data_IF_064710772108
#
_entry.id   IF_064710772108
#
_cell.length_a   1.000
_cell.length_b   1.000
_cell.length_c   1.000
_cell.angle_alpha   90.00
_cell.angle_beta   90.00
_cell.angle_gamma   90.00
#
_symmetry.space_group_name_H-M   'P 1'
#
loop_
_entity.id
_entity.type
_entity.pdbx_description
1 polymer ?
#
# COMPACT_ATOMS: atom_id res chain seq x y z
N UNK A 1 39.23 -13.74 -5.82
CA UNK A 1 38.68 -12.99 -5.50
C UNK A 1 36.95 -13.05 -5.60
N UNK A 2 36.14 -13.06 -4.32
CA UNK A 2 34.63 -13.39 -4.40
C UNK A 2 34.28 -12.21 -5.37
N UNK A 3 33.16 -12.30 -6.45
CA UNK A 3 32.23 -11.47 -6.68
C UNK A 3 31.10 -10.36 -5.54
N UNK A 4 31.38 -10.96 -4.50
CA UNK A 4 30.64 -9.95 -3.32
C UNK A 4 31.90 -8.70 -2.95
N UNK A 5 33.00 -9.40 -3.01
CA UNK A 5 34.00 -8.49 -2.33
C UNK A 5 34.65 -7.49 -3.66
N UNK A 6 34.51 -8.26 -4.89
CA UNK A 6 34.97 -7.11 -5.68
C UNK A 6 33.91 -6.31 -6.00
N UNK A 7 32.31 -6.60 -5.88
CA UNK A 7 31.33 -5.56 -6.24
C UNK A 7 31.40 -4.61 -4.98
N UNK A 8 32.03 -5.01 -3.84
CA UNK A 8 31.92 -3.29 -3.10
C UNK A 8 33.27 -2.98 -2.73
N UNK A 9 34.43 -3.20 -3.79
CA UNK A 9 35.80 -2.58 -4.09
C UNK A 9 35.75 -1.45 -4.63
N UNK A 10 35.46 -0.11 -4.06
CA UNK A 10 35.41 1.02 -4.86
C UNK A 10 36.78 1.41 -5.66
N UNK A 11 37.53 0.36 -6.07
CA UNK A 11 38.65 0.70 -6.71
C UNK A 11 38.21 -0.02 -8.30
N UNK A 12 37.27 -1.29 -8.06
CA UNK A 12 37.02 -1.61 -9.55
C UNK A 12 36.09 -0.97 -9.84
N UNK A 13 36.20 -0.44 -11.35
CA UNK A 13 35.55 0.37 -12.18
C UNK A 13 33.87 0.56 -12.15
N UNK A 14 33.35 -0.72 -11.94
CA UNK A 14 32.23 -1.35 -12.11
C UNK A 14 31.58 -1.61 -10.45
N UNK A 15 32.24 -1.14 -9.48
CA UNK A 15 31.88 -1.49 -8.08
C UNK A 15 30.77 -0.71 -7.97
N UNK A 16 29.61 -1.39 -6.97
CA UNK A 16 28.18 -0.18 -6.95
C UNK A 16 27.38 -0.02 -7.43
N UNK A 17 27.49 -0.58 -9.32
CA UNK A 17 26.95 -0.31 -10.42
C UNK A 17 25.96 -1.68 -10.49
N UNK A 18 24.82 -1.01 -11.85
CA UNK A 18 23.66 -2.04 -11.71
C UNK A 18 24.40 -3.67 -12.13
N UNK A 19 23.73 -4.79 -12.06
CA UNK A 19 23.73 -6.18 -12.63
C UNK A 19 24.39 -5.71 -14.28
N UNK A 20 23.94 -5.50 -15.19
CA UNK A 20 24.50 -4.76 -16.29
C UNK A 20 25.60 -4.74 -16.21
N UNK A 21 26.08 -3.70 -16.21
CA UNK A 21 27.25 -2.79 -16.01
C UNK A 21 28.33 -3.39 -15.53
N UNK A 22 28.15 -4.01 -14.54
CA UNK A 22 29.04 -5.18 -13.72
C UNK A 22 29.17 -6.14 -14.27
N UNK A 23 28.40 -6.60 -14.65
CA UNK A 23 28.68 -8.42 -16.00
C UNK A 23 29.56 -7.86 -17.35
N UNK A 24 29.49 -6.84 -17.70
CA UNK A 24 30.42 -6.08 -18.72
C UNK A 24 31.48 -5.67 -18.60
N UNK A 25 31.84 -5.26 -17.37
CA UNK A 25 33.18 -4.82 -16.39
C UNK A 25 33.95 -6.46 -16.62
N UNK A 26 32.91 -7.10 -15.61
CA UNK A 26 33.51 -8.81 -15.78
C UNK A 26 34.22 -9.08 -16.73
N UNK A 27 33.48 -9.23 -17.89
CA UNK A 27 34.03 -9.78 -18.96
C UNK A 27 35.07 -9.00 -19.74
N UNK A 28 35.26 -7.99 -19.51
CA UNK A 28 36.30 -6.71 -20.30
C UNK A 28 37.81 -7.12 -19.52
N UNK A 29 37.33 -7.53 -18.29
CA UNK A 29 38.39 -7.78 -17.28
C UNK A 29 38.69 -9.57 -17.55
N UNK A 30 38.57 -10.39 -18.51
CA UNK A 30 38.86 -11.62 -18.99
C UNK A 30 38.29 -12.16 -18.09
N UNK A 31 37.32 -12.25 -17.28
CA UNK A 31 36.42 -12.97 -15.83
C UNK A 31 35.73 -14.10 -17.09
N UNK A 32 35.44 -15.40 -16.98
CA UNK A 32 34.93 -16.23 -17.63
C UNK A 32 33.69 -16.20 -16.70
N UNK A 33 32.47 -15.85 -16.70
CA UNK A 33 31.64 -15.81 -15.51
C UNK A 33 30.34 -15.27 -16.20
N UNK A 34 28.96 -16.36 -15.94
CA UNK A 34 27.67 -16.38 -16.48
C UNK A 34 26.84 -14.64 -15.65
N UNK A 35 26.13 -14.47 -17.09
CA UNK A 35 25.26 -13.72 -16.49
C UNK A 35 24.24 -13.99 -15.68
N UNK A 36 23.89 -15.36 -15.41
CA UNK A 36 22.69 -15.68 -14.27
C UNK A 36 23.93 -16.04 -12.77
N UNK A 37 24.96 -16.56 -13.25
CA UNK A 37 25.95 -16.07 -11.80
C UNK A 37 26.08 -15.28 -11.19
N UNK A 38 26.49 -13.97 -11.81
CA UNK A 38 26.28 -12.36 -11.26
C UNK A 38 25.30 -12.39 -10.87
N UNK A 39 23.87 -12.64 -11.39
CA UNK A 39 22.79 -12.28 -11.08
C UNK A 39 22.17 -12.79 -9.71
N UNK A 40 22.65 -14.61 -9.19
CA UNK A 40 22.43 -14.80 -8.09
C UNK A 40 23.47 -14.55 -7.09
N UNK A 41 24.94 -14.34 -7.38
CA UNK A 41 25.57 -13.28 -6.36
C UNK A 41 25.27 -12.22 -6.07
N UNK A 42 25.03 -11.40 -6.88
CA UNK A 42 24.51 -9.87 -6.23
C UNK A 42 22.77 -10.30 -5.59
N UNK A 43 22.41 -11.18 -4.90
CA UNK A 43 21.27 -11.37 -4.50
C UNK A 43 21.58 -11.12 -2.98
N UNK A 44 23.10 -11.96 -2.88
CA UNK A 44 23.39 -11.87 -1.49
C UNK A 44 24.43 -10.50 -1.03
N UNK A 45 24.34 -9.35 -1.71
CA UNK A 45 25.05 -8.29 -1.68
C UNK A 45 23.77 -7.21 -1.06
N UNK A 46 24.19 -6.71 0.32
CA UNK A 46 23.23 -5.86 0.91
C UNK A 46 22.97 -4.47 0.07
N UNK A 47 24.38 -3.89 -0.09
CA UNK A 47 24.60 -2.81 -0.99
C UNK A 47 23.95 -2.93 -2.25
N UNK A 48 23.83 -3.93 -3.04
CA UNK A 48 22.95 -3.75 -4.11
C UNK A 48 21.48 -3.75 -3.89
N UNK A 49 20.94 -4.95 -2.87
CA UNK A 49 19.53 -5.11 -3.15
C UNK A 49 19.09 -3.77 -2.33
N UNK A 50 19.70 -3.21 -1.38
CA UNK A 50 18.23 -2.59 -0.12
C UNK A 50 18.30 -1.16 -1.34
N UNK A 51 19.80 -0.81 -2.82
CA UNK A 51 19.69 0.38 -3.06
C UNK A 51 18.77 -0.06 -4.49
N UNK A 52 18.55 -1.05 -5.01
CA UNK A 52 18.22 -1.55 -6.34
C UNK A 52 16.72 -0.31 -6.32
N UNK A 53 16.57 0.12 -7.40
CA UNK A 53 15.32 1.03 -7.52
C UNK A 53 14.29 0.34 -7.96
N UNK A 54 13.19 0.28 -6.60
CA UNK A 54 11.95 -0.48 -7.24
C UNK A 54 11.18 -0.37 -8.50
N UNK A 55 10.62 -1.74 -8.95
CA UNK A 55 9.79 -1.33 -10.18
C UNK A 55 8.47 -0.85 -9.74
N UNK A 56 7.90 0.28 -10.27
CA UNK A 56 6.34 0.61 -10.05
C UNK A 56 5.55 -0.85 -10.86
N UNK A 57 4.16 -0.71 -10.11
CA UNK A 57 3.66 -2.10 -10.22
C UNK A 57 2.89 -1.37 -11.99
N UNK A 58 2.81 -2.23 -12.80
CA UNK A 58 1.94 -2.05 -13.87
C UNK A 58 0.82 -2.70 -13.67
N UNK A 59 -0.01 -3.13 -12.55
CA UNK A 59 -0.94 -3.71 -12.72
C UNK A 59 -1.41 -3.87 -11.38
N UNK A 60 -2.72 -3.09 -10.77
CA UNK A 60 -2.95 -3.55 -9.20
C UNK A 60 -4.61 -4.25 -9.31
N UNK A 61 -4.27 -4.72 -8.33
CA UNK A 61 -5.92 -5.48 -8.32
C UNK A 61 -7.08 -4.97 -8.38
N UNK A 62 -7.86 -5.06 -8.87
CA UNK A 62 -8.98 -4.46 -9.53
C UNK A 62 -10.43 -4.42 -8.06
N UNK A 63 -10.48 -3.64 -7.65
CA UNK A 63 -11.98 -4.02 -6.70
C UNK A 63 -13.21 -4.56 -7.64
N UNK A 64 -13.21 -5.67 -7.38
CA UNK A 64 -14.45 -6.49 -8.13
C UNK A 64 -15.85 -6.27 -7.48
N UNK A 65 -16.83 -5.74 -8.02
CA UNK A 65 -17.86 -5.60 -7.61
C UNK A 65 -19.43 -5.98 -8.70
N UNK A 66 -20.40 -6.22 -7.70
CA UNK A 66 -21.41 -7.63 -8.75
C UNK A 66 -22.30 -6.55 -8.87
N UNK A 67 -22.75 -5.48 -9.06
CA UNK A 67 -23.64 -4.28 -9.24
C UNK A 67 -23.66 -3.57 -8.67
N UNK A 68 -24.58 -2.69 -9.11
CA UNK A 68 -24.99 -1.42 -8.55
C UNK A 68 -25.94 -2.07 -6.79
N UNK A 69 -24.99 -0.81 -5.80
CA UNK A 69 -25.55 -1.73 -4.07
C UNK A 69 -24.82 -2.43 -3.51
N UNK A 70 -24.17 -3.03 -4.27
CA UNK A 70 -22.91 -4.03 -3.74
C UNK A 70 -22.14 -4.37 -2.66
N UNK A 71 -20.96 -2.77 -3.53
CA UNK A 71 -20.07 -2.48 -2.52
C UNK A 71 -19.61 -0.72 -2.68
N UNK A 72 -20.44 -0.38 -1.20
CA UNK A 72 -19.85 1.32 -1.08
C UNK A 72 -18.70 1.49 -0.44
N UNK A 73 -17.73 2.51 -1.08
CA UNK A 73 -16.83 2.87 -0.41
C UNK A 73 -17.08 4.07 0.46
N UNK A 74 -16.53 4.49 2.24
CA UNK A 74 -16.77 5.75 2.63
C UNK A 74 -15.70 5.95 3.30
N UNK A 75 -15.37 7.17 3.26
CA UNK A 75 -14.31 8.15 4.11
C UNK A 75 -14.32 9.27 4.56
N UNK A 76 -13.60 10.36 5.30
CA UNK A 76 -14.12 10.79 6.05
C UNK A 76 -12.75 12.24 5.88
N UNK A 77 -13.21 13.59 5.11
CA UNK A 77 -12.90 14.67 4.74
C UNK A 77 -12.63 15.35 5.51
N UNK A 78 -11.08 15.39 6.03
CA UNK A 78 -10.98 16.75 6.69
C UNK A 78 -10.81 17.90 6.05
N UNK A 79 -11.24 19.15 6.62
CA UNK A 79 -11.32 20.66 6.38
C UNK A 79 -11.60 21.41 7.40
N UNK A 80 -11.24 21.44 8.35
CA UNK A 80 -11.05 21.94 9.93
C UNK A 80 -10.14 23.15 10.01
N UNK A 81 -9.34 23.21 8.95
CA UNK A 81 -8.67 24.94 8.44
C UNK A 81 -9.69 25.81 7.88
N UNK A 82 -10.85 25.51 7.47
CA UNK A 82 -11.71 26.14 6.49
C UNK A 82 -12.87 26.34 7.81
N UNK A 83 -13.29 25.95 8.95
CA UNK A 83 -14.19 25.79 9.84
C UNK A 83 -14.93 27.42 9.86
N UNK A 84 -13.55 28.49 9.77
CA UNK A 84 -14.18 29.82 9.98
C UNK A 84 -15.44 30.44 8.86
N UNK A 85 -15.02 29.97 7.92
CA UNK A 85 -15.65 30.25 6.75
C UNK A 85 -16.69 29.80 6.39
N UNK A 86 -17.10 28.33 7.11
CA UNK A 86 -17.87 27.08 6.83
C UNK A 86 -19.01 27.19 8.24
N UNK A 87 -19.40 28.11 9.05
CA UNK A 87 -20.18 28.15 10.02
C UNK A 87 -20.13 26.83 10.54
N UNK A 88 -18.65 26.59 11.31
CA UNK A 88 -17.93 25.49 11.93
C UNK A 88 -18.41 24.51 10.89
N UNK A 89 -18.65 23.95 10.39
CA UNK A 89 -18.86 22.55 9.99
C UNK A 89 -17.12 22.49 9.19
N UNK A 90 -16.61 21.32 9.83
CA UNK A 90 -14.91 21.10 9.45
C UNK A 90 -14.94 19.59 8.62
N UNK A 91 -16.07 18.87 8.59
CA UNK A 91 -16.07 17.30 7.96
C UNK A 91 -16.71 17.22 6.96
N UNK A 92 -16.50 16.34 6.19
CA UNK A 92 -17.40 15.54 4.92
C UNK A 92 -17.53 14.07 4.60
N UNK A 93 -18.42 13.88 5.54
CA UNK A 93 -18.46 12.14 4.98
C UNK A 93 -18.99 12.32 3.43
N UNK A 94 -18.36 11.47 2.88
CA UNK A 94 -18.25 10.84 1.27
C UNK A 94 -18.63 9.61 0.84
N UNK A 95 -19.30 9.09 0.25
CA UNK A 95 -19.44 7.81 -0.05
C UNK A 95 -19.92 7.57 -1.38
N UNK A 96 -19.58 6.73 -1.61
CA UNK A 96 -19.13 6.25 -3.31
C UNK A 96 -19.67 4.80 -3.82
N UNK A 97 -20.50 4.40 -4.69
CA UNK A 97 -20.84 3.24 -5.14
C UNK A 97 -19.58 2.96 -5.98
N UNK A 98 -18.93 1.71 -5.86
CA UNK A 98 -17.95 1.59 -6.78
C UNK A 98 -18.22 0.87 -7.84
N UNK A 99 -19.33 0.74 -8.08
CA UNK A 99 -20.30 0.07 -9.64
C UNK A 99 -20.45 1.65 -10.20
N UNK A 100 -21.27 2.00 -9.80
CA UNK A 100 -22.00 3.34 -10.54
C UNK A 100 -21.35 4.15 -10.45
N UNK A 101 -20.29 4.41 -9.76
CA UNK A 101 -19.67 5.63 -9.50
C UNK A 101 -20.62 7.10 -8.82
N UNK A 102 -21.90 6.69 -8.74
CA UNK A 102 -22.86 7.38 -8.01
C UNK A 102 -21.94 7.64 -6.63
N UNK A 103 -22.11 9.04 -6.35
CA UNK A 103 -21.07 9.60 -5.23
C UNK A 103 -22.31 10.36 -4.17
N UNK A 104 -22.54 10.22 -2.49
CA UNK A 104 -22.90 11.40 -1.71
C UNK A 104 -22.34 11.96 -0.61
N UNK A 105 -22.36 13.36 -0.34
CA UNK A 105 -21.36 14.25 0.28
C UNK A 105 -22.39 14.44 1.34
N UNK A 106 -21.47 14.52 2.90
CA UNK A 106 -22.58 14.98 4.06
C UNK A 106 -21.84 16.06 4.56
N UNK A 107 -22.11 17.38 5.25
CA UNK A 107 -21.15 17.82 5.72
C UNK A 107 -22.00 17.81 7.17
N UNK A 108 -20.70 17.74 8.45
CA UNK A 108 -20.65 17.23 9.91
C UNK A 108 -19.44 18.42 10.30
N UNK A 109 -20.20 19.24 11.91
CA UNK A 109 -19.23 20.14 12.55
C UNK A 109 -18.44 19.26 13.46
N UNK A 110 -18.87 17.99 13.81
CA UNK A 110 -17.75 17.27 14.16
C UNK A 110 -18.02 15.77 13.77
N UNK A 111 -17.05 14.62 14.68
CA UNK A 111 -16.82 13.22 14.01
C UNK A 111 -17.30 12.91 14.94
N UNK A 112 -18.26 12.92 15.60
CA UNK A 112 -18.67 12.04 16.81
C UNK A 112 -19.71 11.41 16.22
N UNK A 113 -19.69 9.68 16.88
CA UNK A 113 -20.92 8.81 16.42
C UNK A 113 -21.84 9.05 16.22
N UNK A 114 -22.35 9.77 17.39
CA UNK A 114 -23.81 10.58 16.90
C UNK A 114 -23.83 10.94 15.87
N UNK A 115 -23.10 12.34 15.66
CA UNK A 115 -23.16 13.06 14.36
C UNK A 115 -23.30 12.44 13.18
N UNK A 116 -22.14 11.17 13.01
CA UNK A 116 -22.11 10.02 11.64
C UNK A 116 -23.65 9.43 11.94
N UNK A 117 -24.17 8.65 12.46
CA UNK A 117 -25.61 8.21 12.92
C UNK A 117 -26.47 8.80 12.33
N UNK A 118 -26.87 10.61 12.57
CA UNK A 118 -28.16 11.50 12.44
C UNK A 118 -27.59 11.16 11.07
N UNK A 119 -26.81 11.82 10.30
CA UNK A 119 -26.07 11.60 9.32
C UNK A 119 -26.96 10.52 8.15
N UNK A 120 -26.09 9.36 8.54
CA UNK A 120 -26.18 8.02 7.92
C UNK A 120 -27.19 7.36 7.93
N UNK A 121 -28.03 7.54 9.12
CA UNK A 121 -29.44 7.07 8.98
C UNK A 121 -31.08 7.31 8.22
N UNK A 122 -31.03 8.81 7.40
CA UNK A 122 -31.82 9.10 6.43
C UNK A 122 -31.21 8.44 5.33
N UNK A 123 -29.54 8.25 4.93
CA UNK A 123 -29.01 8.00 3.98
C UNK A 123 -29.64 6.34 3.67
N UNK A 124 -29.34 5.32 4.64
CA UNK A 124 -29.45 4.47 4.64
C UNK A 124 -31.14 3.86 4.46
N UNK A 125 -32.24 4.89 5.00
CA UNK A 125 -33.56 4.26 4.57
C UNK A 125 -33.62 4.53 2.37
N UNK A 126 -32.97 5.35 2.02
CA UNK A 126 -33.04 5.65 0.42
C UNK A 126 -31.80 4.83 -0.23
N UNK A 127 -30.72 4.28 0.35
CA UNK A 127 -29.46 3.39 -0.18
C UNK A 127 -29.51 2.25 0.44
N UNK A 128 -29.62 1.11 -0.31
CA UNK A 128 -29.41 -0.23 0.42
C UNK A 128 -28.23 -0.66 -0.08
N UNK A 129 -26.54 -0.42 0.54
CA UNK A 129 -25.79 -1.28 0.17
C UNK A 129 -25.58 -2.63 0.93
N UNK A 130 -25.16 -3.41 0.21
CA UNK A 130 -25.05 -4.80 0.40
C UNK A 130 -23.46 -4.93 1.59
N UNK A 131 -22.50 -4.15 1.28
CA UNK A 131 -21.26 -4.24 1.90
C UNK A 131 -21.01 -2.64 2.26
N UNK A 132 -20.21 -2.16 3.32
CA UNK A 132 -19.44 -0.87 3.36
C UNK A 132 -18.05 -1.35 3.47
N UNK A 133 -16.91 -0.21 3.02
CA UNK A 133 -16.12 -0.08 3.02
C UNK A 133 -15.59 1.05 3.46
N UNK A 134 -14.96 1.04 4.81
CA UNK A 134 -14.45 2.11 5.60
C UNK A 134 -12.69 2.17 6.21
N UNK A 135 -12.29 3.19 6.52
CA UNK A 135 -10.92 2.92 7.55
C UNK A 135 -11.73 2.31 8.82
N UNK A 136 -10.43 2.12 9.66
CA UNK A 136 -10.58 2.12 11.06
C UNK A 136 -10.69 3.23 11.85
N UNK A 137 -11.09 4.17 11.53
CA UNK A 137 -11.51 5.65 12.05
C UNK A 137 -12.20 4.94 13.40
N UNK A 138 -12.05 5.70 14.79
CA UNK A 138 -13.19 5.22 15.74
C UNK A 138 -14.59 6.10 15.46
N UNK A 139 -15.05 6.98 14.60
CA UNK A 139 -15.79 7.74 13.90
C UNK A 139 -17.02 6.69 13.21
N UNK A 140 -16.24 5.64 12.79
CA UNK A 140 -16.81 4.46 11.89
C UNK A 140 -16.78 3.28 12.66
N UNK A 141 -15.92 2.94 13.99
CA UNK A 141 -15.74 1.59 14.75
C UNK A 141 -16.19 1.92 16.07
N UNK A 142 -18.05 2.68 16.51
CA UNK A 142 -18.54 2.32 17.35
C UNK A 142 -19.36 1.69 17.56
N UNK A 143 -19.88 1.37 18.78
CA UNK A 143 -21.42 0.40 18.95
C UNK A 143 -22.44 1.29 18.05
N UNK A 144 -22.75 2.35 18.12
CA UNK A 144 -23.96 2.95 17.88
C UNK A 144 -23.96 2.95 16.39
N UNK A 145 -23.17 3.15 15.68
CA UNK A 145 -22.60 2.95 14.22
C UNK A 145 -22.84 1.84 13.44
N UNK A 146 -22.28 0.38 14.09
CA UNK A 146 -22.29 -0.94 13.76
C UNK A 146 -23.90 -1.11 14.22
N UNK A 147 -24.25 -0.98 15.11
CA UNK A 147 -25.85 -1.12 15.22
C UNK A 147 -26.62 -0.25 13.86
N UNK A 148 -26.50 0.54 13.59
CA UNK A 148 -26.71 1.16 12.37
C UNK A 148 -26.74 0.18 11.32
N UNK A 149 -25.38 -0.16 11.14
CA UNK A 149 -25.53 -0.70 9.94
C UNK A 149 -26.03 -2.56 9.95
N UNK A 150 -26.03 -2.90 11.25
CA UNK A 150 -26.51 -4.26 11.66
C UNK A 150 -28.00 -3.95 11.58
N UNK A 151 -29.06 -3.04 11.58
CA UNK A 151 -29.91 -2.85 11.89
C UNK A 151 -30.77 -2.73 10.39
N UNK A 152 -30.03 -2.14 9.34
CA UNK A 152 -30.09 -1.89 7.70
C UNK A 152 -29.25 -2.72 7.03
N UNK A 153 -28.90 -4.29 8.08
CA UNK A 153 -28.52 -5.93 7.49
C UNK A 153 -26.52 -5.56 6.64
N UNK A 154 -26.16 -3.99 6.74
CA UNK A 154 -25.37 -4.33 5.78
C UNK A 154 -23.89 -4.78 6.57
N UNK A 155 -23.59 -5.35 5.59
CA UNK A 155 -21.82 -6.11 5.77
C UNK A 155 -20.90 -5.03 6.10
N UNK A 156 -19.96 -4.79 6.55
CA UNK A 156 -18.80 -4.08 6.97
C UNK A 156 -17.22 -4.56 7.22
N UNK A 157 -16.67 -3.89 6.75
CA UNK A 157 -14.86 -4.35 6.88
C UNK A 157 -14.17 -3.06 6.35
N UNK A 158 -12.84 -3.08 7.19
CA UNK A 158 -11.78 -2.12 6.70
C UNK A 158 -10.56 -3.03 6.17
N UNK A 159 -9.98 -2.36 5.50
CA UNK A 159 -8.75 -3.27 4.72
C UNK A 159 -7.74 -2.34 5.24
N UNK A 160 -6.43 -3.51 5.72
CA UNK A 160 -4.97 -3.06 6.41
C UNK A 160 -4.34 -2.47 5.41
N UNK A 161 -4.37 -2.55 3.94
CA UNK A 161 -3.70 -2.56 2.65
C UNK A 161 -3.74 -1.34 2.69
N UNK A 162 -2.49 -0.56 2.32
CA UNK A 162 -2.12 0.76 1.57
C UNK A 162 -3.14 1.27 0.51
N UNK A 163 -3.43 0.86 -0.52
CA UNK A 163 -4.82 0.83 -1.04
C UNK A 163 -6.37 0.82 -0.73
N UNK A 164 -6.65 1.90 0.73
CA UNK A 164 -7.59 0.96 1.92
C UNK A 164 -8.95 1.52 0.47
N UNK A 165 -9.27 2.38 0.36
CA UNK A 165 -10.52 3.11 -0.05
C UNK A 165 -9.90 3.91 -1.94
N UNK A 166 -9.16 3.18 -2.41
CA UNK A 166 -8.80 3.82 -4.11
C UNK A 166 -9.75 4.47 -4.55
N UNK A 167 -11.06 4.16 -4.88
CA UNK A 167 -12.13 4.75 -5.51
C UNK A 167 -12.74 6.40 -4.77
N UNK A 168 -12.98 5.75 -3.10
CA UNK A 168 -13.50 7.12 -2.62
C UNK A 168 -12.49 7.95 -2.53
N UNK A 169 -11.13 7.50 -2.38
CA UNK A 169 -10.30 8.62 -1.96
C UNK A 169 -10.16 8.79 -3.69
N UNK A 170 -10.08 8.69 -4.69
CA UNK A 170 -9.80 9.16 -6.16
C UNK A 170 -11.00 10.11 -5.96
N UNK A 171 -12.37 10.02 -5.90
CA UNK A 171 -13.36 10.74 -5.62
C UNK A 171 -13.14 11.79 -4.58
N UNK A 172 -12.38 11.62 -3.09
CA UNK A 172 -12.17 12.69 -3.11
C UNK A 172 -11.33 13.74 -3.52
N UNK A 173 -10.31 13.34 -4.01
CA UNK A 173 -9.50 14.10 -4.62
C UNK A 173 -10.19 15.19 -6.23
N UNK A 174 -10.80 14.63 -6.73
CA UNK A 174 -11.82 14.92 -7.45
C UNK A 174 -13.31 16.24 -6.79
N UNK A 175 -13.54 15.93 -5.94
CA UNK A 175 -14.09 16.86 -5.46
C UNK A 175 -13.40 18.16 -4.28
N UNK A 176 -12.24 18.06 -3.91
CA UNK A 176 -11.48 19.25 -3.64
C UNK A 176 -11.18 19.39 -4.47
N UNK A 177 -10.55 19.47 -5.69
CA UNK A 177 -10.47 19.92 -6.91
C UNK A 177 -11.33 20.74 -7.35
N UNK A 178 -12.18 20.02 -7.54
CA UNK A 178 -13.21 21.20 -7.47
C UNK A 178 -13.80 22.18 -7.08
N UNK A 179 -13.52 22.18 -5.42
CA UNK A 179 -14.03 23.24 -4.48
C UNK A 179 -12.55 24.14 -4.55
N UNK A 180 -11.50 23.48 -4.54
CA UNK A 180 -10.45 24.61 -4.47
C UNK A 180 -10.17 25.45 -5.59
N UNK A 181 -10.96 25.06 -7.11
CA UNK A 181 -11.13 25.87 -7.97
C UNK A 181 -12.04 26.81 -8.17
N UNK A 182 -13.32 26.22 -7.63
CA UNK A 182 -14.23 27.23 -6.87
C UNK A 182 -13.77 28.47 -6.18
N UNK A 183 -13.00 27.98 -5.56
CA UNK A 183 -12.41 28.87 -3.87
C UNK A 183 -11.82 30.27 -4.61
N UNK A 184 -10.80 29.75 -6.18
CA UNK A 184 -9.87 30.26 -6.46
C UNK A 184 -10.97 31.40 -7.56
N UNK A 185 -12.05 30.77 -8.13
CA UNK A 185 -13.05 31.85 -9.04
C UNK A 185 -13.66 32.49 -8.30
N UNK A 186 -14.08 32.22 -7.08
CA UNK A 186 -14.84 33.47 -5.61
C UNK A 186 -14.07 34.25 -4.87
N UNK A 187 -12.80 33.88 -4.29
CA UNK A 187 -12.04 34.92 -3.51
C UNK A 187 -12.59 34.27 -2.43
N UNK A 188 -12.90 33.05 -1.80
CA UNK A 188 -13.74 32.38 -0.72
C UNK A 188 -13.33 31.15 -0.90
N UNK A 189 -13.37 30.25 1.01
CA UNK A 189 -13.17 29.22 1.52
C UNK A 189 -14.55 28.83 1.57
N UNK A 190 -15.44 29.34 1.34
CA UNK A 190 -16.96 28.99 1.49
C UNK A 190 -17.79 27.56 0.96
N UNK A 191 -17.61 26.27 1.21
CA UNK A 191 -17.99 25.17 0.67
C UNK A 191 -19.60 24.80 0.93
N UNK A 192 -19.55 24.93 1.84
CA UNK A 192 -21.01 24.30 2.92
C UNK A 192 -22.35 24.65 2.11
N UNK A 193 -22.06 25.86 1.18
CA UNK A 193 -23.50 25.90 0.59
C UNK A 193 -23.10 25.58 -0.86
N UNK A 194 -22.38 25.09 -1.48
CA UNK A 194 -22.09 24.52 -2.55
C UNK A 194 -21.51 23.16 -2.62
N UNK A 195 -21.43 22.47 -1.65
CA UNK A 195 -21.00 21.35 -1.88
C UNK A 195 -22.16 20.32 -2.86
N UNK A 196 -23.50 20.09 -2.13
CA UNK A 196 -24.66 19.44 -3.43
C UNK A 196 -25.04 20.02 -4.42
N UNK A 197 -24.08 20.89 -5.09
CA UNK A 197 -24.07 21.39 -6.35
C UNK A 197 -22.93 20.90 -6.92
N UNK A 198 -21.90 20.73 -6.48
CA UNK A 198 -20.51 19.75 -6.80
C UNK A 198 -21.06 18.60 -7.20
N UNK A 199 -21.44 17.75 -5.96
CA UNK A 199 -21.75 16.14 -5.86
C UNK A 199 -23.40 16.27 -7.10
N UNK A 200 -24.27 16.90 -7.62
CA UNK A 200 -24.90 16.61 -8.61
C UNK A 200 -24.06 17.08 -9.71
N UNK A 201 -23.32 18.13 -10.00
CA UNK A 201 -22.75 18.20 -11.21
C UNK A 201 -21.56 16.90 -11.45
N UNK A 202 -21.07 15.97 -10.52
CA UNK A 202 -20.34 15.22 -10.56
C UNK A 202 -21.27 14.01 -10.71
N UNK A 203 -22.27 13.22 -10.47
CA UNK A 203 -23.02 12.25 -10.26
C UNK A 203 -23.94 12.66 -12.05
N UNK A 204 -23.79 13.77 -12.15
CA UNK A 204 -24.35 13.95 -13.79
C UNK A 204 -23.03 13.66 -14.76
N UNK A 205 -22.03 13.97 -14.58
CA UNK A 205 -20.91 14.21 -15.49
C UNK A 205 -20.65 12.82 -16.26
N UNK A 206 -20.19 12.05 -17.64
CA UNK A 206 -20.02 11.08 -17.82
C UNK A 206 -18.71 10.67 -17.07
N UNK A 207 -18.73 9.65 -16.55
CA UNK A 207 -17.34 8.72 -16.12
C UNK A 207 -16.64 7.69 -16.66
N UNK A 208 -15.35 8.03 -16.80
CA UNK A 208 -14.24 7.39 -17.63
C UNK A 208 -14.19 5.89 -17.48
N UNK A 209 -14.90 5.24 -16.49
CA UNK A 209 -14.21 4.03 -16.44
C UNK A 209 -15.85 3.59 -16.70
N UNK A 210 -16.72 3.66 -16.44
CA UNK A 210 -17.95 3.17 -16.40
C UNK A 210 -18.18 3.42 -18.02
N UNK A 211 -18.26 4.86 -18.92
CA UNK A 211 -18.61 5.27 -19.65
C UNK A 211 -20.15 5.69 -19.59
N UNK A 212 -20.95 5.86 -18.53
CA UNK A 212 -21.98 6.14 -18.13
C UNK A 212 -21.82 7.42 -17.33
N UNK A 213 -22.87 8.37 -17.35
CA UNK A 213 -23.33 9.24 -16.01
C UNK A 213 -24.15 8.24 -14.83
N UNK A 214 -22.94 8.28 -14.21
CA UNK A 214 -23.65 8.37 -12.24
C UNK A 214 -24.63 7.83 -12.16
N UNK A 215 -25.54 8.40 -12.61
CA UNK A 215 -27.00 9.06 -12.45
C UNK A 215 -28.01 7.74 -12.86
N UNK A 216 -27.41 7.87 -14.09
CA UNK A 216 -27.99 6.59 -15.19
C UNK A 216 -27.71 5.48 -15.16
N UNK A 217 -27.43 4.71 -14.45
CA UNK A 217 -26.84 3.71 -14.52
C UNK A 217 -27.58 3.01 -12.96
N UNK A 218 -28.83 2.07 -13.92
CA UNK A 218 -29.35 0.96 -13.44
C UNK A 218 -29.40 -0.16 -13.65
N UNK A 219 -30.13 -1.19 -13.53
CA UNK A 219 -30.15 -2.72 -13.64
C UNK A 219 -30.04 -2.62 -14.75
N UNK A 220 -30.82 -2.11 -15.95
CA UNK A 220 -30.81 -2.46 -17.28
C UNK A 220 -29.60 -2.45 -18.17
N UNK A 221 -28.80 -1.36 -17.19
CA UNK A 221 -27.58 -1.29 -18.17
C UNK A 221 -26.72 -1.78 -17.61
N UNK A 222 -26.52 -2.58 -16.11
CA UNK A 222 -25.58 -2.98 -15.87
C UNK A 222 -24.37 -3.83 -16.15
N UNK A 223 -24.95 -4.65 -16.88
CA UNK A 223 -24.42 -5.50 -17.90
C UNK A 223 -23.21 -4.93 -18.93
N UNK A 224 -23.42 -3.39 -19.43
CA UNK A 224 -22.32 -2.90 -20.37
C UNK A 224 -21.51 -1.92 -19.45
N UNK A 225 -22.02 -1.43 -17.93
CA UNK A 225 -21.03 -1.17 -17.12
C UNK A 225 -20.02 -2.07 -16.47
N UNK A 226 -20.45 -3.00 -16.59
CA UNK A 226 -19.69 -4.46 -15.98
C UNK A 226 -18.42 -4.65 -17.09
N UNK A 227 -19.04 -4.70 -18.05
CA UNK A 227 -17.96 -5.28 -19.64
C UNK A 227 -16.95 -3.71 -19.82
N UNK A 228 -17.94 -2.66 -19.09
CA UNK A 228 -16.64 -1.59 -19.26
C UNK A 228 -15.95 -1.61 -18.17
N UNK A 229 -16.24 -1.82 -16.85
CA UNK A 229 -15.26 -1.56 -15.89
C UNK A 229 -13.96 -2.81 -15.28
N UNK A 230 -14.99 -4.01 -16.43
CA UNK A 230 -13.75 -5.33 -15.92
C UNK A 230 -13.83 -5.73 -17.17
N UNK A 231 -13.48 -5.00 -18.86
CA UNK A 231 -12.81 -5.15 -19.85
C UNK A 231 -11.70 -6.45 -19.90
N UNK A 232 -11.85 -8.02 -19.87
CA UNK A 232 -11.24 -9.25 -19.76
C UNK A 232 -10.29 -9.76 -18.42
N UNK A 233 -11.24 -9.27 -17.33
CA UNK A 233 -11.01 -10.39 -16.36
C UNK A 233 -10.88 -12.12 -16.82
N UNK A 234 -11.48 -12.20 -17.54
CA UNK A 234 -11.42 -13.88 -18.28
C UNK A 234 -10.28 -14.22 -19.26
N UNK A 235 -9.50 -12.95 -20.17
CA UNK A 235 -8.33 -12.67 -20.76
C UNK A 235 -7.21 -13.24 -20.08
N UNK A 236 -7.03 -11.92 -18.83
CA UNK A 236 -5.58 -11.96 -18.17
C UNK A 236 -5.70 -12.89 -16.84
N UNK A 237 -6.35 -13.52 -16.79
CA UNK A 237 -6.11 -14.76 -15.62
C UNK A 237 -4.97 -16.23 -16.39
N UNK A 238 -4.80 -15.40 -17.89
CA UNK A 238 -4.05 -16.65 -18.40
C UNK A 238 -2.97 -16.43 -18.31
N UNK A 239 -2.52 -15.09 -18.34
CA UNK A 239 -1.20 -14.72 -18.36
C UNK A 239 0.20 -14.36 -16.61
N UNK A 240 -0.98 -14.91 -15.96
CA UNK A 240 -0.01 -13.95 -14.31
C UNK A 240 0.20 -15.44 -13.74
N UNK A 241 1.71 -15.87 -13.97
CA UNK A 241 2.54 -16.80 -13.70
C UNK A 241 3.55 -16.07 -11.98
N UNK A 242 3.37 -16.77 -11.18
CA UNK A 242 4.26 -16.49 -9.75
C UNK A 242 5.79 -16.28 -10.36
N UNK A 243 6.22 -15.63 -9.78
CA UNK A 243 7.65 -14.98 -9.72
C UNK A 243 8.59 -15.73 -8.50
N UNK A 244 7.53 -15.39 -7.63
CA UNK A 244 8.27 -15.95 -6.20
C UNK A 244 7.43 -17.10 -5.88
N UNK A 245 7.89 -18.36 -5.11
CA UNK A 245 7.49 -19.57 -4.62
C UNK A 245 7.79 -19.28 -3.02
N UNK A 246 6.55 -19.97 -2.10
CA UNK A 246 6.78 -20.41 -0.53
C UNK A 246 7.82 -20.86 -0.47
N UNK A 247 8.57 -20.10 0.56
CA UNK A 247 10.03 -20.71 1.41
C UNK A 247 11.08 -19.81 0.62
N UNK A 248 10.77 -18.37 -0.32
CA UNK A 248 11.43 -17.75 -0.81
C UNK A 248 11.98 -16.53 0.23
N UNK A 249 12.97 -16.40 0.21
CA UNK A 249 13.43 -14.81 1.27
C UNK A 249 13.62 -13.27 0.66
N UNK A 250 12.77 -12.67 0.66
CA UNK A 250 12.15 -11.36 0.35
C UNK A 250 12.83 -10.20 0.91
N UNK A 251 13.36 -9.32 0.28
CA UNK A 251 12.76 -7.51 1.35
C UNK A 251 11.95 -6.70 0.62
N UNK A 252 10.91 -6.16 1.70
CA UNK A 252 9.44 -5.43 1.05
C UNK A 252 10.05 -3.68 0.58
N UNK A 253 9.79 -3.66 -0.34
CA UNK A 253 9.87 -1.82 -0.43
C UNK A 253 9.57 -1.09 0.80
N UNK A 254 10.36 -0.05 0.77
CA UNK A 254 10.11 0.88 1.94
C UNK A 254 9.02 2.23 1.28
N UNK A 255 8.42 2.75 2.01
CA UNK A 255 7.68 4.25 1.61
C UNK A 255 8.67 5.15 1.76
N UNK A 256 9.52 5.86 0.49
CA UNK A 256 10.10 6.89 1.07
C UNK A 256 9.13 8.47 1.39
N UNK A 257 9.39 8.96 2.29
CA UNK A 257 9.02 10.16 2.72
C UNK A 257 9.52 11.47 1.66
N UNK A 258 8.56 12.22 1.75
CA UNK A 258 8.67 13.35 0.50
C UNK A 258 9.89 14.04 0.45
N UNK A 259 10.99 13.72 1.11
CA UNK A 259 12.14 14.80 1.20
C UNK A 259 13.37 13.61 1.20
N UNK A 260 13.02 12.12 1.09
CA UNK A 260 13.85 11.29 1.01
C UNK A 260 14.62 11.24 -0.48
N UNK A 261 15.82 11.24 -0.45
CA UNK A 261 16.53 11.34 -1.55
C UNK A 261 16.73 10.19 -2.40
N UNK A 262 16.44 9.98 -4.22
CA UNK A 262 16.60 8.82 -4.88
C UNK A 262 17.74 7.71 -4.51
N UNK A 263 18.99 8.43 -3.84
CA UNK A 263 19.53 7.34 -3.65
C UNK A 263 19.79 6.46 -2.33
N UNK A 264 19.09 6.83 -1.36
CA UNK A 264 18.41 6.28 -0.20
C UNK A 264 17.96 4.59 -0.11
N UNK A 265 18.59 4.17 0.75
CA UNK A 265 18.16 2.95 0.14
C UNK A 265 16.32 2.40 -0.12
N UNK A 266 15.50 1.61 -0.62
CA UNK A 266 14.40 1.61 -1.15
C UNK A 266 13.78 0.36 -0.65
N UNK A 267 14.95 -0.64 -0.34
CA UNK A 267 14.04 -1.94 0.74
C UNK A 267 14.43 -1.89 2.29
N UNK A 268 13.45 -2.88 2.60
CA UNK A 268 13.65 -3.04 4.05
C UNK A 268 15.05 -3.79 4.37
N UNK A 269 15.73 -3.47 5.31
CA UNK A 269 17.05 -4.00 6.21
C UNK A 269 16.19 -5.94 6.63
N UNK A 270 15.00 -5.54 7.10
CA UNK A 270 14.25 -7.08 7.52
C UNK A 270 14.13 -7.28 6.56
N UNK A 271 14.18 -8.86 6.62
CA UNK A 271 13.28 -9.72 5.40
C UNK A 271 12.60 -10.31 5.80
N UNK A 272 11.96 -11.28 4.74
CA UNK A 272 10.46 -12.27 4.54
C UNK A 272 10.81 -13.06 4.28
N UNK A 273 9.54 -14.21 4.47
CA UNK A 273 9.18 -15.25 3.82
C UNK A 273 8.29 -15.15 3.48
N UNK A 274 8.19 -15.76 1.94
CA UNK A 274 7.16 -16.16 1.26
C UNK A 274 6.33 -17.25 1.70
N UNK A 275 5.38 -17.00 2.18
CA UNK A 275 4.21 -17.92 2.81
C UNK A 275 3.19 -18.29 2.08
N UNK A 276 3.09 -17.80 1.67
CA UNK A 276 1.54 -18.02 0.63
C UNK A 276 1.42 -16.97 -1.00
N UNK A 277 1.44 -18.08 -1.89
CA UNK A 277 1.05 -17.36 -3.10
C UNK A 277 -0.19 -17.38 -3.46
N UNK A 278 -0.76 -16.43 -3.59
CA UNK A 278 -2.30 -16.10 -3.86
C UNK A 278 -2.04 -15.62 -5.41
N UNK A 279 -3.32 -16.52 -6.20
CA UNK A 279 -3.62 -17.18 -7.13
C UNK A 279 -4.42 -16.12 -7.10
N UNK A 280 -4.50 -14.76 -7.21
CA UNK A 280 -5.17 -13.09 -7.46
C UNK A 280 -4.43 -12.50 -8.72
N UNK A 281 -5.40 -11.80 -9.64
CA UNK A 281 -5.23 -11.28 -10.98
C UNK A 281 -4.56 -9.55 -10.52
N UNK A 282 -3.67 -9.18 -10.31
CA UNK A 282 -2.21 -10.02 -10.15
C UNK A 282 -1.93 -10.55 -9.37
N UNK A 283 -1.36 -11.51 -9.36
CA UNK A 283 -0.67 -12.38 -8.23
C UNK A 283 -0.30 -11.62 -7.48
N UNK A 284 -0.58 -11.97 -6.11
CA UNK A 284 0.04 -11.37 -4.94
C UNK A 284 0.23 -12.45 -3.75
N UNK A 285 1.23 -12.22 -2.83
CA UNK A 285 1.93 -13.13 -2.24
C UNK A 285 1.54 -12.67 -0.49
N UNK A 286 1.50 -13.65 0.20
CA UNK A 286 1.62 -13.72 1.61
C UNK A 286 2.84 -13.96 2.22
N UNK A 287 3.65 -13.16 3.72
CA UNK A 287 4.59 -12.91 3.85
C UNK A 287 4.58 -13.27 5.41
N UNK A 288 5.59 -13.76 6.23
CA UNK A 288 6.09 -13.90 7.75
C UNK A 288 7.18 -13.56 7.93
N UNK A 289 7.22 -13.34 9.03
CA UNK A 289 8.54 -12.44 9.79
C UNK A 289 9.29 -13.38 9.69
N UNK A 290 10.43 -12.89 10.58
CA UNK A 290 11.79 -13.62 11.21
C UNK A 290 11.39 -14.78 12.20
N UNK A 291 9.81 -14.77 12.92
CA UNK A 291 9.46 -15.66 13.82
C UNK A 291 8.61 -16.33 13.15
N UNK A 292 8.25 -16.47 12.17
CA UNK A 292 6.92 -17.24 11.08
C UNK A 292 5.85 -16.84 11.58
N UNK A 293 5.45 -15.32 12.34
CA UNK A 293 4.29 -14.64 12.15
C UNK A 293 3.88 -14.20 10.91
N UNK A 294 2.76 -14.09 10.75
CA UNK A 294 2.14 -13.75 9.33
C UNK A 294 1.72 -11.97 9.46
N UNK A 295 2.31 -11.50 8.17
CA UNK A 295 2.13 -10.18 8.05
C UNK A 295 1.01 -9.88 7.47
N UNK A 296 -0.10 -9.19 7.82
CA UNK A 296 -1.33 -8.37 7.71
C UNK A 296 -1.29 -8.23 6.26
N UNK A 297 -1.86 -8.47 5.38
CA UNK A 297 -1.92 -7.91 4.25
C UNK A 297 -1.43 -8.63 2.73
N UNK A 298 -1.29 -8.45 1.47
CA UNK A 298 -0.92 -9.33 0.41
C UNK A 298 0.14 -8.06 -0.47
N UNK A 299 1.31 -8.86 -0.88
CA UNK A 299 2.29 -7.95 -1.44
C UNK A 299 2.35 -8.52 -2.67
N UNK A 300 2.22 -7.28 -3.77
CA UNK A 300 2.92 -7.96 -4.97
C UNK A 300 4.22 -7.70 -5.72
N UNK A 301 4.64 -8.82 -6.56
CA UNK A 301 5.83 -8.36 -7.25
C UNK A 301 6.26 -7.55 -6.98
N UNK A 302 6.18 -6.37 -7.74
CA UNK A 302 6.93 -4.79 -7.91
C UNK A 302 7.15 -4.09 -6.28
N UNK A 303 6.84 -4.80 -4.94
CA UNK A 303 7.09 -4.94 -3.60
C UNK A 303 7.72 -5.11 -3.15
N UNK A 304 8.47 -6.65 -3.60
CA UNK A 304 9.23 -7.74 -2.99
C UNK A 304 10.66 -8.13 -4.07
N UNK A 305 11.37 -8.27 -3.11
CA UNK A 305 12.69 -8.06 -4.07
C UNK A 305 12.88 -9.55 -3.47
N UNK A 306 13.67 -11.14 -4.05
CA UNK A 306 14.32 -11.60 -3.64
C UNK A 306 15.59 -11.59 -3.26
N UNK A 307 16.00 -12.26 -2.23
CA UNK A 307 17.62 -11.72 -1.72
C UNK A 307 17.72 -13.26 -0.94
N UNK A 308 19.03 -13.41 -1.16
CA UNK A 308 19.79 -14.70 -0.41
C UNK A 308 20.52 -14.42 0.86
N UNK A 309 19.77 -14.68 1.91
CA UNK A 309 21.03 -14.60 3.03
C UNK A 309 21.75 -15.98 3.73
N UNK A 310 22.10 -16.99 3.21
CA UNK A 310 22.43 -18.25 3.41
C UNK A 310 23.93 -18.02 3.83
N UNK A 311 24.07 -16.52 3.76
CA UNK A 311 25.79 -16.41 4.49
C UNK A 311 25.51 -16.00 6.40
N UNK A 312 24.09 -15.83 6.51
CA UNK A 312 23.26 -15.59 8.19
C UNK A 312 24.60 -14.50 8.67
N UNK A 313 24.56 -13.79 7.51
CA UNK A 313 25.12 -12.07 8.31
C UNK A 313 24.26 -11.29 8.55
N UNK A 314 24.30 -10.39 9.45
CA UNK A 314 23.37 -9.29 9.83
C UNK A 314 24.03 -8.24 10.58
N UNK A 315 23.69 -7.18 10.02
CA UNK A 315 24.24 -6.25 10.32
C UNK A 315 23.77 -5.19 11.55
N UNK A 316 24.67 -5.18 12.99
CA UNK A 316 24.53 -4.80 14.01
C UNK A 316 23.98 -3.43 14.13
N UNK A 317 22.89 -3.03 14.85
CA UNK A 317 23.19 -1.57 14.31
C UNK A 317 23.70 -1.14 16.04
N UNK A 318 23.66 -1.74 17.01
CA UNK A 318 24.46 -1.23 18.20
C UNK A 318 24.21 -2.15 19.39
N UNK A 319 25.66 -2.34 19.80
CA UNK A 319 25.47 -3.57 21.55
C UNK A 319 24.96 -2.68 22.35
N UNK A 320 23.60 -3.17 23.12
CA UNK A 320 23.07 -2.66 24.30
C UNK A 320 23.85 -2.68 25.37
N UNK A 321 24.16 -3.88 25.81
CA UNK A 321 24.78 -4.16 26.75
C UNK A 321 25.86 -5.81 26.46
N UNK A 322 27.12 -5.75 27.69
CA UNK A 322 27.91 -7.17 27.28
C UNK A 322 28.16 -7.71 28.74
N UNK A 323 28.08 -8.96 28.61
CA UNK A 323 28.43 -9.88 30.05
C UNK A 323 29.79 -10.51 29.58
N UNK A 324 30.23 -11.67 30.56
CA UNK A 324 30.93 -12.51 30.64
C UNK A 324 30.16 -14.01 31.10
N UNK A 325 30.39 -14.79 30.08
CA UNK A 325 29.63 -15.79 30.56
C UNK A 325 30.65 -17.29 30.07
N UNK A 326 30.78 -18.19 30.97
CA UNK A 326 32.02 -19.27 30.78
C UNK A 326 33.59 -18.73 30.00
N UNK A 327 33.87 -17.69 30.28
CA UNK A 327 34.95 -17.06 30.30
C UNK A 327 34.97 -16.36 28.58
N UNK A 328 33.42 -16.23 28.06
CA UNK A 328 33.62 -15.97 27.00
C UNK A 328 33.08 -14.52 26.98
N UNK A 329 33.58 -13.31 26.12
CA UNK A 329 32.72 -11.76 26.07
C UNK A 329 31.18 -12.22 25.31
N UNK A 330 30.19 -11.68 25.49
CA UNK A 330 28.79 -11.80 24.58
C UNK A 330 28.25 -10.67 24.21
N UNK A 331 27.40 -10.26 23.93
CA UNK A 331 26.87 -8.75 23.53
C UNK A 331 25.47 -9.09 23.20
N UNK A 332 24.50 -8.34 23.50
CA UNK A 332 23.09 -8.16 23.81
C UNK A 332 23.08 -7.08 22.07
N UNK A 333 22.69 -7.48 21.22
CA UNK A 333 23.04 -6.64 20.38
C UNK A 333 21.17 -6.31 19.74
N UNK A 334 21.22 -4.90 18.62
CA UNK A 334 20.19 -4.58 17.93
C UNK A 334 20.57 -4.89 16.46
N UNK A 335 19.92 -5.79 15.86
CA UNK A 335 19.86 -5.52 14.55
C UNK A 335 19.00 -4.86 13.83
N UNK A 336 20.13 -4.10 12.70
CA UNK A 336 20.04 -3.18 12.06
C UNK A 336 18.74 -3.52 11.27
N UNK A 337 17.10 -2.69 11.36
CA UNK A 337 15.84 -2.67 10.88
C UNK A 337 14.94 -3.87 11.38
N UNK A 338 15.41 -4.27 12.02
CA UNK A 338 14.75 -5.44 12.79
C UNK A 338 14.22 -4.59 14.32
N UNK A 339 12.71 -5.44 14.87
CA UNK A 339 12.15 -4.54 16.08
C UNK A 339 13.07 -4.84 17.09
N UNK A 340 12.89 -4.44 18.24
CA UNK A 340 13.41 -4.61 19.85
C UNK A 340 13.51 -5.66 20.16
N UNK A 341 12.31 -6.67 19.72
CA UNK A 341 12.05 -8.12 20.15
C UNK A 341 13.02 -8.97 19.41
N UNK A 342 13.56 -8.72 18.22
CA UNK A 342 14.36 -9.43 17.62
C UNK A 342 16.02 -9.57 18.42
N UNK A 343 16.49 -8.24 19.65
CA UNK A 343 17.81 -8.43 20.06
C UNK A 343 17.81 -9.77 20.85
N UNK A 344 19.44 -9.95 20.87
CA UNK A 344 19.86 -11.23 21.48
C UNK A 344 21.46 -11.11 21.73
N UNK A 345 21.47 -12.23 22.22
CA UNK A 345 23.01 -11.97 22.76
C UNK A 345 23.74 -12.82 22.17
N UNK A 346 24.80 -12.88 21.15
CA UNK A 346 25.55 -13.32 20.53
C UNK A 346 27.47 -13.51 20.91
N UNK A 347 28.07 -14.64 20.60
CA UNK A 347 29.08 -14.42 21.34
C UNK A 347 30.41 -13.30 20.24
N UNK A 348 30.80 -13.14 21.37
CA UNK A 348 32.17 -11.90 20.45
C UNK A 348 32.82 -12.24 18.84
N UNK A 349 32.82 -13.97 18.81
CA UNK A 349 33.52 -14.25 17.29
C UNK A 349 32.55 -13.99 16.84
N UNK A 350 31.25 -14.03 16.96
CA UNK A 350 30.27 -13.98 15.87
C UNK A 350 29.91 -12.56 15.36
N UNK A 351 30.36 -11.42 15.94
CA UNK A 351 30.77 -10.08 15.58
C UNK A 351 31.41 -9.78 15.06
N UNK A 352 31.04 -9.80 13.94
CA UNK A 352 32.43 -9.34 12.62
C UNK A 352 32.16 -7.61 12.18
N UNK A 353 33.49 -7.31 12.93
CA UNK A 353 33.46 -5.78 12.40
C UNK A 353 33.23 -5.52 11.47
N UNK A 354 32.42 -4.51 10.95
CA UNK A 354 32.55 -3.78 9.54
C UNK A 354 33.48 -2.93 9.94
N UNK A 355 35.32 -2.60 9.74
CA UNK A 355 36.00 -1.68 9.45
C UNK A 355 35.72 -1.54 8.19
#
# INVERSE_FOLDING_TARGET
>A
MDLKTLYEDPKFSAAFSGQERFYKALQQGNRSVSKKTVKNKLKAVDSYTLHKPPRKPSLYRRIYTKGINYLYQCDLVDLSSLQRDNSGYKWIITIIDTFSKKAWAFKLKNKTARSVVEVMTPFFRSNKPQKMQFDQGSEFYNSSFLQLLKKHKIKHYSVHSEQKGAIVERFNRTLKTRMFKYFTSRGSHRWVDILQHLIDGYNSTKHRSTKFVPNDVSPANEHIVRRNLFPSIIKLKKHSTAVFKVGDTVRVTRKKGVFEKGYEMSWSWEVFEVREVKQTYPVTYGLSDYKGEEIQGSFYKSELQLVDKSDGIWPVEKIIKTRKRGGQTEYFVKFLGYPDEANTWIAHQDLFSTQ
#
